data_IF_871563158334
#
_entry.id   IF_871563158334
#
_cell.length_a   1.000
_cell.length_b   1.000
_cell.length_c   1.000
_cell.angle_alpha   90.00
_cell.angle_beta   90.00
_cell.angle_gamma   90.00
#
_symmetry.space_group_name_H-M   'P 1'
#
loop_
_entity.id
_entity.type
_entity.pdbx_description
1 polymer ?
#
# COMPACT_ATOMS: atom_id res chain seq x y z
N UNK A 1 -4.46 -12.38 9.38
CA UNK A 1 -3.24 -11.76 8.82
C UNK A 1 -2.02 -11.21 9.56
N UNK A 2 -1.90 -11.65 10.65
CA UNK A 2 -0.88 -10.79 11.66
C UNK A 2 0.54 -11.90 11.52
N UNK A 3 0.60 -13.54 10.94
CA UNK A 3 1.39 -14.11 11.14
C UNK A 3 2.53 -14.40 9.76
N UNK A 4 1.89 -13.47 9.17
CA UNK A 4 2.80 -13.34 7.43
C UNK A 4 4.06 -11.86 8.12
N UNK A 5 3.58 -10.97 8.71
CA UNK A 5 4.24 -9.93 8.48
C UNK A 5 5.53 -10.04 9.29
N UNK A 6 5.68 -10.73 10.53
CA UNK A 6 6.96 -11.69 11.20
C UNK A 6 8.05 -12.30 10.50
N UNK A 7 7.93 -13.33 9.70
CA UNK A 7 8.26 -14.16 8.71
C UNK A 7 8.88 -13.21 7.63
N UNK A 8 8.26 -12.15 7.09
CA UNK A 8 8.91 -11.29 5.79
C UNK A 8 10.07 -10.57 6.28
N UNK A 9 9.84 -9.90 7.06
CA UNK A 9 10.75 -8.88 7.62
C UNK A 9 12.24 -10.02 7.64
N UNK A 10 11.99 -11.12 8.31
CA UNK A 10 13.37 -12.06 8.24
C UNK A 10 13.85 -12.69 7.49
N UNK A 11 12.88 -12.49 6.51
CA UNK A 11 13.61 -13.11 4.80
C UNK A 11 14.28 -12.18 4.14
N UNK A 12 13.56 -10.91 4.12
CA UNK A 12 14.05 -9.54 3.88
C UNK A 12 15.38 -9.23 4.26
N UNK A 13 15.61 -9.54 5.28
CA UNK A 13 16.92 -8.96 5.77
C UNK A 13 18.08 -9.92 5.40
N UNK A 14 17.90 -11.22 4.82
CA UNK A 14 18.72 -12.46 4.76
C UNK A 14 18.90 -12.31 3.12
N UNK A 15 18.22 -11.51 2.35
CA UNK A 15 18.10 -11.34 0.96
C UNK A 15 19.02 -10.12 0.77
N UNK A 16 19.01 -9.29 1.58
CA UNK A 16 20.12 -8.11 1.48
C UNK A 16 21.62 -8.08 1.46
N UNK A 17 21.76 -9.31 2.60
CA UNK A 17 23.13 -9.61 3.05
C UNK A 17 23.80 -10.34 2.15
N UNK A 18 23.10 -11.39 1.49
CA UNK A 18 23.56 -12.01 0.26
C UNK A 18 22.98 -12.54 -1.06
N UNK A 19 23.70 -11.85 -1.61
CA UNK A 19 23.27 -11.56 -3.31
C UNK A 19 22.89 -12.81 -3.84
N UNK A 20 22.26 -12.92 -4.98
CA UNK A 20 21.21 -13.72 -5.54
C UNK A 20 21.66 -15.27 -5.57
N UNK A 21 23.05 -15.91 -4.84
CA UNK A 21 23.26 -17.01 -4.88
C UNK A 21 22.15 -17.80 -3.60
N UNK A 22 22.46 -17.29 -2.26
CA UNK A 22 21.57 -18.14 -1.49
C UNK A 22 19.92 -18.15 -1.35
N UNK A 23 19.64 -17.61 -2.43
CA UNK A 23 17.86 -17.69 -3.02
C UNK A 23 17.52 -19.21 -3.64
N UNK A 24 18.69 -19.68 -3.68
CA UNK A 24 18.62 -21.10 -4.81
C UNK A 24 18.70 -22.48 -3.79
N UNK A 25 19.27 -22.26 -2.47
CA UNK A 25 19.21 -23.55 -1.53
C UNK A 25 18.12 -23.55 -1.06
N UNK A 26 17.28 -22.27 -0.77
CA UNK A 26 16.19 -22.16 0.23
C UNK A 26 14.28 -22.43 -0.40
N UNK A 27 14.51 -22.37 -2.37
CA UNK A 27 13.59 -22.97 -3.14
C UNK A 27 13.45 -24.14 -3.14
N UNK A 28 14.68 -25.11 -2.95
CA UNK A 28 14.76 -26.82 -3.03
C UNK A 28 13.97 -27.40 -2.00
N UNK A 29 13.70 -26.85 -1.01
CA UNK A 29 12.49 -27.55 0.08
C UNK A 29 11.21 -27.33 -0.02
N UNK A 30 10.67 -26.37 -0.93
CA UNK A 30 9.36 -25.95 -1.12
C UNK A 30 8.08 -26.88 -2.19
N UNK A 31 7.87 -27.93 -1.99
CA UNK A 31 7.39 -28.66 -3.11
C UNK A 31 6.11 -27.74 -4.15
N UNK A 32 5.73 -26.88 -3.42
CA UNK A 32 4.76 -25.92 -4.09
C UNK A 32 4.97 -24.47 -3.87
N UNK A 33 5.99 -24.04 -5.15
CA UNK A 33 5.92 -22.35 -5.28
C UNK A 33 4.94 -22.01 -6.26
N UNK A 34 4.06 -20.93 -5.56
CA UNK A 34 2.80 -20.42 -6.21
C UNK A 34 3.67 -19.59 -7.10
N UNK A 35 3.10 -19.01 -8.44
CA UNK A 35 3.49 -18.20 -8.69
C UNK A 35 3.70 -16.29 -8.21
N UNK A 36 3.23 -16.09 -7.12
CA UNK A 36 3.35 -15.16 -6.26
C UNK A 36 4.84 -15.17 -5.84
N UNK A 37 4.78 -16.15 -5.21
CA UNK A 37 6.50 -16.16 -5.01
C UNK A 37 7.68 -15.80 -5.75
N UNK A 38 7.60 -15.81 -7.30
CA UNK A 38 8.47 -15.33 -8.27
C UNK A 38 8.76 -13.80 -7.88
N UNK A 39 7.79 -13.59 -7.58
CA UNK A 39 8.00 -11.67 -7.27
C UNK A 39 8.90 -11.42 -6.51
N UNK A 40 9.41 -11.84 -5.73
CA UNK A 40 10.29 -11.93 -4.39
C UNK A 40 11.96 -12.01 -5.37
N UNK A 41 12.05 -12.59 -6.39
CA UNK A 41 13.43 -12.41 -7.01
C UNK A 41 13.49 -11.16 -7.40
N UNK A 42 12.74 -10.40 -8.05
CA UNK A 42 12.54 -9.34 -8.27
C UNK A 42 12.95 -8.05 -7.35
N UNK A 43 12.18 -8.50 -5.81
CA UNK A 43 12.09 -7.06 -4.64
C UNK A 43 13.89 -6.71 -4.44
N UNK A 44 14.52 -7.48 -5.05
CA UNK A 44 15.87 -6.70 -4.27
C UNK A 44 16.25 -5.24 -5.41
N UNK A 45 15.93 -6.05 -6.73
CA UNK A 45 16.01 -4.44 -8.15
C UNK A 45 15.05 -3.75 -7.72
N UNK A 46 13.67 -3.93 -7.64
CA UNK A 46 12.89 -2.74 -6.55
C UNK A 46 13.33 -2.09 -5.78
N UNK A 47 13.62 -2.83 -4.48
CA UNK A 47 13.95 -1.97 -3.32
C UNK A 47 15.03 -0.54 -4.09
N UNK A 48 15.82 -1.62 -4.58
CA UNK A 48 17.15 -0.57 -4.82
C UNK A 48 17.05 0.52 -5.77
N UNK A 49 16.55 0.10 -7.29
CA UNK A 49 15.77 0.98 -8.07
C UNK A 49 14.74 2.16 -7.50
N UNK A 50 13.60 1.81 -6.63
CA UNK A 50 12.52 2.64 -6.42
C UNK A 50 12.36 2.64 -4.79
N UNK A 51 12.96 2.11 -4.32
CA UNK A 51 13.23 2.58 -2.42
C UNK A 51 11.93 1.81 -1.75
N UNK A 52 11.56 1.92 -0.58
CA UNK A 52 10.65 1.18 0.22
C UNK A 52 9.52 0.18 -0.25
N UNK A 53 9.50 -0.52 -0.27
CA UNK A 53 8.02 -1.21 -1.43
C UNK A 53 6.55 -1.20 -0.51
N UNK A 54 6.73 -0.40 0.64
CA UNK A 54 5.41 -0.27 1.23
C UNK A 54 4.80 0.84 0.59
N UNK A 55 5.30 2.44 -0.06
CA UNK A 55 5.12 2.82 -0.91
C UNK A 55 4.17 2.66 -2.13
N UNK A 56 4.80 1.42 -2.32
CA UNK A 56 4.17 0.58 -4.08
C UNK A 56 2.66 0.20 -3.39
N UNK A 57 2.33 -0.69 -2.16
CA UNK A 57 1.27 -1.42 -1.72
C UNK A 57 0.11 -0.87 -1.69
N UNK A 58 -0.80 -1.50 -2.88
CA UNK A 58 -2.45 -0.89 -2.84
C UNK A 58 -3.07 -0.90 -1.90
N UNK A 59 -2.78 -1.31 -0.39
CA UNK A 59 -3.96 -1.54 0.55
C UNK A 59 -4.83 0.01 0.44
N UNK A 60 -3.86 1.06 0.12
CA UNK A 60 -4.30 2.61 0.70
C UNK A 60 -6.02 3.01 -0.23
N UNK A 61 -5.28 2.34 -1.58
CA UNK A 61 -6.22 2.51 -2.65
C UNK A 61 -7.27 1.48 -2.36
N UNK A 62 -7.48 0.02 -1.98
CA UNK A 62 -8.76 -0.79 -1.94
C UNK A 62 -9.34 -0.08 -0.21
N UNK A 63 -8.71 0.49 0.67
CA UNK A 63 -9.52 1.06 1.47
C UNK A 63 -10.27 2.60 1.22
N UNK A 64 -9.72 3.46 0.57
CA UNK A 64 -10.30 4.46 -0.35
C UNK A 64 -11.47 4.20 -0.94
N UNK A 65 -11.64 2.54 -2.18
CA UNK A 65 -12.34 2.56 -2.68
C UNK A 65 -13.60 2.14 -1.87
N UNK A 66 -13.59 1.75 -0.64
CA UNK A 66 -14.97 1.62 0.24
C UNK A 66 -16.01 2.71 -0.03
N UNK A 67 -15.30 4.06 -0.03
CA UNK A 67 -16.08 5.56 0.20
C UNK A 67 -16.84 5.45 -1.40
N UNK A 68 -16.58 4.80 -2.29
CA UNK A 68 -16.43 5.09 -3.50
C UNK A 68 -18.22 4.18 -3.90
N UNK A 69 -17.29 2.92 -2.91
CA UNK A 69 -18.05 1.75 -2.90
C UNK A 69 -19.76 2.25 -2.16
N UNK A 70 -19.70 3.22 -1.10
CA UNK A 70 -20.98 3.27 -0.51
C UNK A 70 -21.92 4.51 -1.13
N UNK A 71 -21.07 5.08 -2.10
CA UNK A 71 -21.83 6.08 -2.88
C UNK A 71 -22.70 5.92 -3.79
N UNK A 72 -21.80 4.54 -4.65
CA UNK A 72 -22.41 3.53 -5.87
C UNK A 72 -23.55 3.43 -5.20
N UNK A 73 -23.65 2.52 -4.20
CA UNK A 73 -24.70 2.12 -3.43
C UNK A 73 -25.78 2.89 -3.26
N UNK A 74 -25.73 3.94 -2.91
CA UNK A 74 -26.61 4.91 -2.30
C UNK A 74 -27.67 5.85 -3.23
N UNK A 75 -26.34 5.66 -4.47
CA UNK A 75 -26.86 6.56 -5.78
C UNK A 75 -28.30 5.80 -6.23
N UNK A 76 -29.26 6.49 -6.79
CA UNK A 76 -30.54 5.69 -7.48
C UNK A 76 -30.35 5.89 -9.13
N UNK A 77 -29.14 6.86 -9.11
CA UNK A 77 -29.17 6.65 -10.83
C UNK A 77 -27.82 5.80 -10.78
N UNK A 78 -27.84 4.96 -12.38
CA UNK A 78 -26.76 4.41 -12.96
C UNK A 78 -26.39 5.09 -14.36
N UNK A 79 -27.14 5.89 -14.44
CA UNK A 79 -26.28 6.49 -15.81
C UNK A 79 -25.14 7.31 -16.23
N UNK A 80 -24.87 7.83 -14.95
CA UNK A 80 -23.01 8.68 -14.57
C UNK A 80 -22.62 8.37 -13.42
N UNK A 81 -23.02 7.05 -13.10
CA UNK A 81 -22.23 6.98 -11.48
C UNK A 81 -20.78 7.24 -11.29
N UNK A 82 -20.09 7.43 -12.04
CA UNK A 82 -18.53 7.56 -11.95
C UNK A 82 -18.31 9.34 -11.70
N UNK A 83 -19.57 9.83 -12.79
CA UNK A 83 -19.51 11.58 -11.99
C UNK A 83 -19.88 11.87 -11.08
N UNK A 84 -21.35 11.43 -10.49
CA UNK A 84 -21.76 11.23 -9.08
C UNK A 84 -20.76 10.89 -8.02
N UNK A 85 -19.73 9.61 -8.22
CA UNK A 85 -18.71 9.24 -7.43
C UNK A 85 -18.01 10.52 -6.99
N UNK A 86 -17.21 10.93 -8.09
CA UNK A 86 -15.90 12.08 -8.32
C UNK A 86 -17.22 13.27 -8.00
N UNK A 87 -18.67 13.84 -7.74
CA UNK A 87 -18.81 15.01 -7.39
C UNK A 87 -18.97 14.70 -5.55
N UNK A 88 -19.43 13.78 -5.01
CA UNK A 88 -19.25 13.83 -3.52
C UNK A 88 -18.05 13.37 -3.22
N UNK A 89 -17.11 12.91 -4.05
CA UNK A 89 -15.65 13.18 -3.16
C UNK A 89 -15.22 14.48 -3.28
N UNK A 90 -15.43 15.21 -4.07
CA UNK A 90 -14.94 16.77 -4.05
C UNK A 90 -15.66 17.55 -3.16
N UNK A 91 -17.19 17.06 -3.08
CA UNK A 91 -18.01 17.36 -2.05
C UNK A 91 -17.42 17.68 -0.74
N UNK A 92 -17.01 16.17 -0.66
CA UNK A 92 -16.22 15.94 0.58
C UNK A 92 -15.45 16.69 0.95
N UNK A 93 -13.90 16.43 -0.21
CA UNK A 93 -13.26 17.53 0.10
C UNK A 93 -13.42 18.76 0.34
N UNK A 94 -13.74 19.43 -0.16
CA UNK A 94 -14.41 21.20 -0.08
C UNK A 94 -14.88 21.16 1.34
N UNK A 95 -15.68 20.65 1.90
CA UNK A 95 -16.12 20.31 3.68
C UNK A 95 -15.15 20.13 4.41
N UNK A 96 -14.18 19.20 4.11
CA UNK A 96 -13.53 19.09 4.86
C UNK A 96 -12.08 20.46 5.07
N UNK A 97 -11.83 20.99 3.91
CA UNK A 97 -10.98 22.23 3.30
C UNK A 97 -11.74 23.26 4.34
N UNK A 98 -12.87 23.79 4.09
CA UNK A 98 -13.54 24.35 4.68
C UNK A 98 -13.61 24.79 6.57
N UNK A 99 -13.35 23.27 6.74
CA UNK A 99 -13.75 23.57 8.46
C UNK A 99 -12.38 23.09 8.96
N UNK A 100 -11.34 23.52 7.81
CA UNK A 100 -9.81 23.68 8.31
C UNK A 100 -9.42 22.24 9.58
N UNK A 101 -10.33 21.08 9.27
CA UNK A 101 -9.82 19.74 10.06
C UNK A 101 -8.46 19.15 9.25
N UNK A 102 -8.57 19.80 7.87
CA UNK A 102 -6.83 19.22 7.35
C UNK A 102 -5.82 19.40 8.11
N UNK A 103 -5.62 21.07 8.02
CA UNK A 103 -4.56 21.53 8.78
C UNK A 103 -4.75 21.49 10.77
N UNK A 104 -5.60 20.91 11.21
CA UNK A 104 -5.82 20.69 12.36
C UNK A 104 -5.13 19.23 12.64
N UNK A 105 -4.94 18.32 11.73
CA UNK A 105 -4.88 17.29 11.84
C UNK A 105 -3.62 16.87 11.01
N UNK A 106 -2.66 18.07 10.57
CA UNK A 106 -1.24 18.12 10.02
C UNK A 106 -0.39 18.20 11.15
N UNK A 107 -1.05 18.82 12.68
CA UNK A 107 -0.10 19.35 13.57
C UNK A 107 0.18 17.94 14.77
N UNK A 108 -0.27 16.79 14.37
CA UNK A 108 -0.15 15.40 15.00
C UNK A 108 1.03 14.33 14.10
N UNK A 109 1.38 15.15 13.42
CA UNK A 109 2.75 14.17 12.71
C UNK A 109 3.75 14.35 13.67
N UNK A 110 4.22 12.99 14.14
CA UNK A 110 5.26 13.53 14.98
C UNK A 110 6.68 13.97 14.40
N UNK A 111 7.76 14.46 15.45
CA UNK A 111 8.79 15.20 15.19
C UNK A 111 9.20 14.80 13.67
N UNK A 112 9.38 15.61 12.86
CA UNK A 112 10.49 16.06 12.00
C UNK A 112 11.66 16.04 12.90
N UNK A 113 12.14 14.83 13.17
CA UNK A 113 13.84 14.61 13.02
C UNK A 113 14.74 15.28 11.67
N UNK A 114 14.63 16.31 11.99
CA UNK A 114 16.32 16.72 10.86
C UNK A 114 17.39 15.78 11.44
N UNK A 115 17.77 14.73 10.44
CA UNK A 115 19.08 13.95 10.28
C UNK A 115 19.75 15.33 9.95
N UNK A 116 20.60 16.29 10.76
CA UNK A 116 21.79 16.86 10.28
C UNK A 116 23.02 16.14 9.70
#
# INVERSE_FOLDING_TARGET
MMCLVRNFELMIGHLILEGDNVLVPCYEQVEYLTPKFHFMVHYWRIIHNYGPLRNFWCMRFEGKHATGLQTARNSASRINLTQTIAIDHQLRLTYRLSSDEIFKNIINLGPRTRTT
#
